data_IF_415286417415
#
_entry.id   IF_415286417415
#
_cell.length_a   1.000
_cell.length_b   1.000
_cell.length_c   1.000
_cell.angle_alpha   90.00
_cell.angle_beta   90.00
_cell.angle_gamma   90.00
#
_symmetry.space_group_name_H-M   'P 1'
#
loop_
_entity.id
_entity.type
_entity.pdbx_description
1 polymer ?
#
# COMPACT_ATOMS: atom_id res chain seq x y z
N UNK A 1 8.42 -4.00 -14.94
CA UNK A 1 7.99 -5.26 -15.38
C UNK A 1 8.71 -5.52 -16.40
N UNK A 2 9.03 -6.66 -17.12
CA UNK A 2 9.32 -7.17 -18.68
C UNK A 2 8.26 -7.73 -19.24
N UNK A 3 7.84 -7.59 -20.17
CA UNK A 3 7.13 -8.49 -20.68
C UNK A 3 7.60 -9.28 -22.26
N UNK A 4 7.54 -10.55 -22.36
CA UNK A 4 7.71 -11.59 -23.72
C UNK A 4 6.79 -10.55 -24.27
N UNK A 5 7.04 -10.09 -25.76
CA UNK A 5 6.09 -10.09 -26.99
C UNK A 5 5.24 -10.97 -27.53
N UNK A 6 5.72 -12.35 -26.98
CA UNK A 6 4.71 -13.50 -27.63
C UNK A 6 3.69 -13.50 -26.73
N UNK A 7 3.92 -13.72 -25.71
CA UNK A 7 2.88 -13.40 -24.58
C UNK A 7 2.23 -12.20 -24.19
N UNK A 8 2.55 -11.00 -24.57
CA UNK A 8 1.52 -10.08 -24.69
C UNK A 8 0.52 -10.02 -25.87
N UNK A 9 1.23 -10.69 -27.14
CA UNK A 9 0.38 -10.56 -28.49
C UNK A 9 -0.80 -11.92 -27.65
N UNK A 10 -0.43 -12.80 -27.01
CA UNK A 10 -1.47 -13.65 -27.09
C UNK A 10 -2.68 -13.50 -26.02
N UNK A 11 -2.41 -12.57 -25.46
CA UNK A 11 -3.79 -11.98 -24.41
C UNK A 11 -4.41 -11.30 -25.39
N UNK A 12 -3.50 -10.39 -26.37
CA UNK A 12 -4.51 -9.87 -27.07
C UNK A 12 -3.86 -7.92 -26.90
N UNK A 13 -2.73 -7.77 -26.26
CA UNK A 13 -2.21 -6.36 -25.45
C UNK A 13 -2.45 -6.38 -24.10
N UNK A 14 -1.49 -5.35 -23.33
CA UNK A 14 -2.41 -5.08 -22.30
C UNK A 14 -3.13 -4.81 -21.98
N UNK A 15 -3.82 -4.94 -20.88
CA UNK A 15 -5.02 -4.42 -20.56
C UNK A 15 -5.31 -3.01 -20.09
N UNK A 16 -5.82 -2.52 -20.40
CA UNK A 16 -5.70 -0.71 -20.34
C UNK A 16 -6.96 -0.17 -19.67
N UNK A 17 -7.96 -1.11 -19.48
CA UNK A 17 -9.49 -0.43 -18.75
C UNK A 17 -9.42 -0.93 -17.58
N UNK A 18 -8.34 -1.61 -16.06
CA UNK A 18 -8.09 -1.24 -15.57
C UNK A 18 -7.51 -0.33 -14.80
N UNK A 19 -7.61 0.05 -13.53
CA UNK A 19 -6.99 0.78 -12.71
C UNK A 19 -5.76 -0.16 -12.05
N UNK A 20 -5.58 -1.28 -12.29
CA UNK A 20 -4.52 -1.75 -11.69
C UNK A 20 -3.77 -2.91 -13.17
N UNK A 21 -3.67 -2.37 -14.41
CA UNK A 21 -3.46 -2.65 -15.73
C UNK A 21 -2.11 -4.16 -15.38
N UNK A 22 -1.34 -3.82 -14.35
CA UNK A 22 -0.49 -4.57 -13.97
C UNK A 22 -0.60 -5.88 -13.55
N UNK A 23 -1.26 -5.85 -12.49
CA UNK A 23 -2.31 -7.04 -11.97
C UNK A 23 -2.89 -7.71 -12.99
N UNK A 24 -4.07 -6.78 -13.47
CA UNK A 24 -5.36 -7.18 -14.87
C UNK A 24 -4.09 -8.07 -15.65
N UNK A 25 -3.39 -7.41 -16.56
CA UNK A 25 -2.45 -8.60 -17.50
C UNK A 25 -1.65 -9.66 -16.96
N UNK A 26 -0.98 -9.31 -15.96
CA UNK A 26 -0.47 -10.81 -15.03
C UNK A 26 -1.43 -11.67 -15.25
N UNK A 27 -2.78 -11.67 -14.53
CA UNK A 27 -4.06 -12.46 -14.54
C UNK A 27 -4.05 -13.36 -15.74
N UNK A 28 -4.34 -12.11 -16.70
CA UNK A 28 -4.39 -12.70 -18.06
C UNK A 28 -3.51 -13.62 -18.23
N UNK A 29 -1.87 -13.27 -18.42
CA UNK A 29 -0.82 -14.13 -18.94
C UNK A 29 -0.89 -15.31 -17.85
N UNK A 30 -1.16 -15.54 -16.87
CA UNK A 30 -1.15 -17.07 -15.80
C UNK A 30 -2.59 -17.72 -16.26
N UNK A 31 -3.59 -17.18 -16.89
CA UNK A 31 -4.51 -17.66 -17.15
C UNK A 31 -4.25 -18.62 -18.66
N UNK A 32 -3.89 -18.08 -19.49
CA UNK A 32 -3.12 -18.60 -20.82
C UNK A 32 -1.98 -19.29 -20.44
N UNK A 33 -1.27 -19.91 -19.57
CA UNK A 33 -0.40 -20.97 -18.96
C UNK A 33 1.21 -19.89 -19.10
N UNK A 34 1.26 -18.51 -19.17
CA UNK A 34 2.79 -17.98 -19.33
C UNK A 34 2.81 -17.86 -17.65
N UNK A 35 4.58 -18.07 -17.15
CA UNK A 35 4.95 -17.72 -15.84
C UNK A 35 5.83 -16.56 -16.03
N UNK A 36 5.50 -16.02 -14.43
CA UNK A 36 6.11 -15.34 -14.02
C UNK A 36 7.41 -15.60 -13.61
N UNK A 37 8.31 -14.86 -13.26
CA UNK A 37 9.61 -15.36 -12.96
C UNK A 37 10.13 -13.85 -11.92
N UNK A 38 9.91 -13.51 -10.52
CA UNK A 38 10.94 -13.25 -9.54
C UNK A 38 12.09 -12.72 -9.91
N UNK A 39 12.46 -11.37 -10.41
CA UNK A 39 14.09 -11.08 -10.31
C UNK A 39 14.68 -10.32 -9.26
N UNK A 40 14.95 -10.65 -8.24
CA UNK A 40 15.50 -9.94 -7.46
C UNK A 40 17.23 -8.65 -7.25
N UNK A 41 16.38 -8.14 -8.52
CA UNK A 41 17.20 -6.79 -8.90
C UNK A 41 16.71 -5.58 -9.44
N UNK A 42 17.08 -4.47 -8.93
CA UNK A 42 16.68 -3.24 -9.28
C UNK A 42 16.99 -2.73 -10.37
N UNK A 43 16.29 -2.65 -11.34
CA UNK A 43 16.05 -2.03 -12.79
C UNK A 43 14.99 -0.98 -12.91
N UNK A 44 14.68 -0.60 -11.64
CA UNK A 44 14.14 0.76 -12.36
C UNK A 44 14.30 1.76 -11.28
N UNK A 45 14.52 2.91 -10.96
CA UNK A 45 14.10 3.61 -9.55
C UNK A 45 12.65 4.32 -10.06
N UNK A 46 12.16 4.63 -9.11
CA UNK A 46 11.29 5.20 -9.51
C UNK A 46 11.14 6.18 -8.23
N UNK A 47 9.98 7.22 -8.67
CA UNK A 47 9.85 8.38 -7.81
C UNK A 47 8.54 8.16 -6.34
N UNK A 48 9.22 8.49 -5.09
CA UNK A 48 7.73 8.10 -4.24
C UNK A 48 6.87 8.93 -3.49
N UNK A 49 5.48 8.67 -3.49
CA UNK A 49 4.88 10.01 -2.90
C UNK A 49 5.54 10.65 -1.67
N UNK A 50 5.30 12.00 -1.88
CA UNK A 50 6.54 12.96 -1.06
C UNK A 50 5.13 13.71 -0.21
N UNK A 51 4.25 13.96 -0.28
CA UNK A 51 2.66 14.54 -0.22
C UNK A 51 1.53 13.43 0.20
N UNK A 52 0.48 14.11 1.30
CA UNK A 52 -0.39 12.97 2.04
C UNK A 52 -1.26 13.22 0.44
N UNK A 53 -1.35 14.32 -0.20
CA UNK A 53 -2.35 13.84 -2.14
C UNK A 53 -1.25 13.03 -2.64
N UNK A 54 -0.64 13.14 -2.74
CA UNK A 54 0.07 12.07 -3.65
C UNK A 54 -0.07 10.74 -3.25
N UNK A 55 0.54 10.27 -2.32
CA UNK A 55 -0.30 9.25 -1.36
C UNK A 55 -1.46 8.87 -1.53
N UNK A 56 -2.15 9.13 -1.37
CA UNK A 56 -3.75 9.54 -1.00
C UNK A 56 -4.23 8.59 -2.46
N UNK A 57 -4.20 9.57 -3.72
CA UNK A 57 -4.19 9.39 -4.62
C UNK A 57 -3.68 7.77 -5.40
N UNK A 58 -2.44 7.65 -4.83
CA UNK A 58 -1.59 6.57 -5.20
C UNK A 58 -2.33 4.96 -4.58
N UNK A 59 -3.09 5.27 -3.08
CA UNK A 59 -3.08 4.16 -2.61
C UNK A 59 -5.21 4.22 -2.80
N UNK A 60 -5.27 5.10 -3.05
CA UNK A 60 -6.84 5.00 -4.06
C UNK A 60 -6.95 4.26 -5.16
N UNK A 61 -6.03 4.51 -5.82
CA UNK A 61 -6.12 3.80 -7.63
C UNK A 61 -5.70 2.44 -7.00
N UNK A 62 -4.81 2.26 -6.40
CA UNK A 62 -4.05 0.53 -6.48
C UNK A 62 -5.31 0.21 -5.09
N UNK A 63 -6.11 0.29 -4.36
CA UNK A 63 -6.74 -0.47 -3.82
C UNK A 63 -7.77 -0.86 -4.61
N UNK A 64 -8.59 0.72 -5.31
CA UNK A 64 -9.89 0.73 -6.28
C UNK A 64 -9.43 -0.59 -7.50
N UNK A 65 -7.82 -0.52 -8.09
CA UNK A 65 -8.08 -1.67 -9.12
C UNK A 65 -7.77 -2.74 -8.10
N UNK A 66 -7.45 -3.30 -7.24
CA UNK A 66 -7.63 -4.60 -6.12
C UNK A 66 -9.22 -4.98 -5.70
N UNK A 67 -9.98 -3.86 -5.70
CA UNK A 67 -11.11 -4.45 -5.29
C UNK A 67 -11.95 -4.75 -6.96
N UNK A 68 -11.90 -4.10 -7.64
CA UNK A 68 -12.32 -3.72 -8.97
C UNK A 68 -11.94 -5.55 -9.66
N UNK A 69 -10.78 -6.03 -9.33
CA UNK A 69 -10.33 -7.29 -9.57
C UNK A 69 -11.07 -8.53 -8.77
N UNK A 70 -11.17 -7.81 -7.39
CA UNK A 70 -11.81 -8.98 -6.64
C UNK A 70 -13.53 -9.17 -7.27
N UNK A 71 -13.89 -8.22 -7.23
CA UNK A 71 -15.57 -7.73 -7.69
C UNK A 71 -16.03 -8.32 -9.20
N UNK A 72 -14.63 -8.05 -9.93
CA UNK A 72 -15.29 -8.58 -11.19
C UNK A 72 -14.90 -9.76 -11.83
N UNK A 73 -13.45 -10.04 -11.63
CA UNK A 73 -12.41 -11.29 -12.41
C UNK A 73 -12.01 -11.96 -10.57
N UNK A 74 -12.90 -12.50 -9.88
CA UNK A 74 -12.56 -13.27 -8.65
C UNK A 74 -11.39 -14.26 -9.02
N UNK A 75 -10.06 -14.19 -8.82
CA UNK A 75 -9.43 -15.03 -8.83
C UNK A 75 -9.65 -16.86 -8.25
N UNK A 76 -10.51 -17.08 -6.85
CA UNK A 76 -10.93 -18.33 -6.38
C UNK A 76 -11.95 -18.74 -7.50
N UNK A 77 -12.78 -17.96 -8.47
CA UNK A 77 -13.67 -18.68 -9.15
C UNK A 77 -13.09 -20.35 -10.38
N UNK A 78 -14.03 -21.34 -9.99
CA UNK A 78 -13.29 -22.21 -10.30
C UNK A 78 -13.24 -22.04 -11.85
N UNK A 79 -13.53 -21.46 -12.49
CA UNK A 79 -13.61 -21.48 -14.08
C UNK A 79 -12.21 -20.23 -14.61
N UNK A 80 -11.33 -20.01 -13.20
CA UNK A 80 -10.41 -19.40 -13.46
C UNK A 80 -9.52 -20.45 -13.86
N UNK A 81 -8.53 -20.43 -15.21
CA UNK A 81 -7.47 -21.15 -15.60
C UNK A 81 -5.95 -20.88 -14.65
N UNK A 82 -5.77 -20.71 -13.46
CA UNK A 82 -4.92 -20.62 -12.41
C UNK A 82 -4.66 -21.69 -11.57
N UNK A 83 -3.11 -21.78 -11.40
CA UNK A 83 -2.99 -22.71 -9.94
C UNK A 83 -3.48 -22.20 -9.04
N UNK A 84 -3.69 -23.12 -7.98
CA UNK A 84 -3.88 -22.63 -6.54
C UNK A 84 -3.22 -21.53 -5.30
N UNK A 85 -1.79 -21.72 -5.71
CA UNK A 85 -0.62 -20.56 -5.84
C UNK A 85 -0.95 -19.28 -6.29
N UNK A 86 -1.37 -19.66 -7.04
CA UNK A 86 -1.68 -17.87 -8.04
C UNK A 86 -2.82 -17.57 -7.62
N UNK A 87 -4.31 -18.38 -7.22
CA UNK A 87 -5.30 -18.00 -6.83
C UNK A 87 -5.01 -17.07 -5.74
N UNK A 88 -4.42 -17.90 -5.02
CA UNK A 88 -4.05 -17.32 -3.21
C UNK A 88 -3.43 -16.30 -2.79
N UNK A 89 -2.08 -16.04 -4.17
CA UNK A 89 -1.78 -14.82 -4.38
C UNK A 89 -2.04 -13.59 -4.50
N UNK A 90 -2.88 -13.93 -5.86
CA UNK A 90 -4.31 -12.92 -6.25
C UNK A 90 -5.52 -12.72 -5.46
N UNK A 91 -5.76 -13.66 -4.71
CA UNK A 91 -6.52 -13.43 -3.83
C UNK A 91 -6.25 -12.50 -2.48
N UNK A 92 -5.01 -12.72 -1.87
CA UNK A 92 -4.35 -12.10 -1.29
C UNK A 92 -4.10 -10.50 -1.21
N UNK A 93 -3.62 -10.40 -2.69
CA UNK A 93 -3.05 -8.94 -2.94
C UNK A 93 -4.28 -7.76 -3.32
N UNK A 94 -5.85 -8.80 -3.61
CA UNK A 94 -6.64 -7.53 -3.45
C UNK A 94 -7.57 -7.83 -2.76
N UNK A 95 -7.48 -8.49 -1.68
CA UNK A 95 -7.91 -8.53 0.03
C UNK A 95 -7.18 -7.52 1.02
N UNK A 96 -5.71 -7.45 0.35
CA UNK A 96 -5.06 -6.71 1.19
C UNK A 96 -5.68 -5.63 1.79
N UNK A 97 -6.24 -4.48 0.98
CA UNK A 97 -7.01 -3.25 1.33
C UNK A 97 -8.23 -3.31 2.44
N UNK A 98 -8.54 -4.71 2.53
CA UNK A 98 -9.70 -4.42 3.79
C UNK A 98 -9.09 -4.23 5.05
N UNK A 99 -7.75 -4.65 5.13
CA UNK A 99 -6.61 -4.74 6.50
C UNK A 99 -6.69 -3.47 6.60
N UNK A 100 -6.88 -2.48 6.11
CA UNK A 100 -6.74 -0.85 5.87
C UNK A 100 -7.92 -0.33 6.20
N UNK A 101 -9.48 -1.01 6.07
CA UNK A 101 -10.72 -0.02 6.65
C UNK A 101 -10.83 -0.76 7.99
N UNK A 102 -10.57 -1.92 8.68
CA UNK A 102 -10.53 -2.21 9.85
C UNK A 102 -10.03 -1.20 10.63
N UNK A 103 -9.04 -0.49 10.89
CA UNK A 103 -9.08 0.46 11.79
C UNK A 103 -9.75 1.45 12.02
N UNK A 104 -10.16 1.95 11.25
CA UNK A 104 -11.74 2.76 11.55
C UNK A 104 -13.06 1.82 11.79
N UNK A 105 -13.28 0.72 11.29
CA UNK A 105 -14.59 0.13 12.12
C UNK A 105 -13.79 0.13 13.76
N UNK A 106 -12.30 -0.07 14.16
CA UNK A 106 -12.06 -0.59 15.75
C UNK A 106 -12.40 0.53 16.52
N UNK A 107 -12.12 2.14 15.60
CA UNK A 107 -12.52 3.48 16.15
C UNK A 107 -13.76 3.57 16.48
N UNK A 108 -14.86 3.07 16.16
CA UNK A 108 -16.09 2.90 16.85
C UNK A 108 -16.29 1.91 17.68
N UNK A 109 -15.76 0.95 18.04
CA UNK A 109 -16.10 0.22 19.12
C UNK A 109 -15.94 0.90 20.62
N UNK A 110 -14.78 1.80 20.85
CA UNK A 110 -14.78 2.30 22.30
C UNK A 110 -16.00 3.74 22.46
N UNK A 111 -16.28 4.23 21.16
CA UNK A 111 -17.73 5.17 21.00
C UNK A 111 -18.64 4.66 21.03
N UNK A 112 -19.06 3.27 20.63
CA UNK A 112 -19.99 2.59 21.17
C UNK A 112 -20.69 2.29 22.77
N UNK A 113 -19.42 1.55 23.21
CA UNK A 113 -18.90 1.49 24.58
C UNK A 113 -19.56 2.73 25.46
N UNK A 114 -18.85 3.79 24.83
CA UNK A 114 -18.76 5.14 25.70
C UNK A 114 -20.03 5.76 25.97
N UNK A 115 -21.19 5.58 23.97
CA UNK A 115 -22.30 6.74 24.40
C UNK A 115 -23.25 5.35 24.73
N UNK A 116 -23.62 4.38 24.09
CA UNK A 116 -24.46 2.87 24.47
C UNK A 116 -24.22 1.90 25.46
N UNK A 117 -22.98 2.07 25.79
CA UNK A 117 -22.80 0.63 26.32
C UNK A 117 -22.38 -0.63 26.04
N UNK A 118 -22.39 -0.43 24.77
CA UNK A 118 -22.21 -1.92 23.74
C UNK A 118 -20.77 -2.04 23.46
N UNK A 119 -20.67 -3.36 24.53
CA UNK A 119 -19.58 -4.39 24.64
C UNK A 119 -19.85 -5.50 23.67
N UNK A 120 -18.70 -4.82 21.79
CA UNK A 120 -18.92 -5.77 21.06
C UNK A 120 -18.26 -7.53 21.41
N UNK A 121 -17.20 -6.99 22.46
CA UNK A 121 -16.45 -8.17 22.84
C UNK A 121 -16.61 -8.32 24.27
N UNK A 122 -17.20 -9.12 24.90
CA UNK A 122 -17.43 -9.79 26.25
C UNK A 122 -15.98 -10.49 26.53
N UNK A 123 -15.54 -9.22 27.16
CA UNK A 123 -13.88 -9.70 27.91
C UNK A 123 -13.82 -10.24 29.30
N UNK A 124 -14.33 -11.43 29.16
CA UNK A 124 -14.01 -12.14 30.54
C UNK A 124 -12.19 -12.87 30.80
N UNK A 125 -11.59 -11.75 30.40
CA UNK A 125 -9.94 -12.44 29.57
C UNK A 125 -9.61 -11.36 30.77
N UNK A 126 -8.35 -11.90 31.57
CA UNK A 126 -7.75 -11.44 32.56
C UNK A 126 -6.77 -10.50 31.96
N UNK A 127 -6.36 -9.19 32.71
CA UNK A 127 -5.39 -8.31 32.08
C UNK A 127 -4.18 -8.61 31.65
N UNK A 128 -3.35 -10.00 32.64
CA UNK A 128 -2.12 -10.20 32.12
C UNK A 128 -2.48 -11.31 30.39
N UNK A 129 -3.57 -11.71 30.20
CA UNK A 129 -3.72 -12.62 29.02
C UNK A 129 -3.78 -11.40 28.04
N UNK A 130 -4.28 -10.18 28.33
CA UNK A 130 -4.21 -9.15 27.20
C UNK A 130 -3.17 -8.55 27.06
N UNK A 131 -2.41 -8.68 28.05
CA UNK A 131 -0.69 -8.19 28.23
C UNK A 131 -0.12 -9.20 27.55
N UNK A 132 -0.23 -10.57 27.33
CA UNK A 132 0.72 -11.36 26.74
C UNK A 132 0.73 -11.66 24.96
N UNK A 133 -0.65 -10.78 25.11
CA UNK A 133 -1.46 -11.47 23.68
C UNK A 133 -1.27 -10.53 22.50
N UNK A 134 -1.58 -9.09 23.01
CA UNK A 134 -1.14 -7.89 22.81
C UNK A 134 0.36 -7.37 22.43
N UNK A 135 1.31 -7.37 22.92
CA UNK A 135 2.72 -7.30 23.17
C UNK A 135 3.05 -7.86 22.00
N UNK A 136 2.94 -9.75 22.44
CA UNK A 136 3.12 -10.01 21.39
C UNK A 136 3.11 -10.24 19.99
N UNK A 137 1.79 -9.71 19.35
CA UNK A 137 1.29 -9.59 18.20
C UNK A 137 2.11 -8.41 17.39
N UNK A 138 2.20 -7.58 18.24
CA UNK A 138 2.63 -5.96 17.82
C UNK A 138 4.41 -6.10 17.97
N UNK A 139 4.70 -7.00 18.67
CA UNK A 139 6.11 -7.41 18.29
C UNK A 139 6.69 -8.19 17.30
N UNK A 140 5.84 -9.31 16.93
CA UNK A 140 5.84 -10.06 15.72
C UNK A 140 5.41 -9.11 14.03
N UNK A 141 4.78 -7.82 14.79
CA UNK A 141 4.21 -7.12 13.38
C UNK A 141 5.86 -6.04 13.10
N UNK A 142 6.18 -5.81 14.53
CA UNK A 142 7.60 -4.58 14.17
C UNK A 142 8.55 -5.69 13.82
N UNK A 143 8.93 -6.88 14.30
CA UNK A 143 10.61 -7.75 13.59
C UNK A 143 9.79 -7.69 12.75
N UNK A 144 8.55 -8.49 11.90
CA UNK A 144 8.09 -8.58 10.37
C UNK A 144 8.77 -7.64 9.92
N UNK A 145 8.38 -5.92 10.10
CA UNK A 145 8.35 -4.71 9.66
C UNK A 145 10.07 -4.95 9.33
N UNK A 146 10.73 -5.03 10.16
CA UNK A 146 12.16 -5.10 10.81
C UNK A 146 13.28 -5.83 9.70
N UNK A 147 12.55 -6.33 9.27
CA UNK A 147 13.22 -8.27 8.47
C UNK A 147 12.72 -8.05 7.07
N UNK A 148 11.77 -7.66 6.44
CA UNK A 148 11.41 -7.13 5.64
C UNK A 148 11.88 -5.61 4.55
N UNK A 149 11.33 -4.82 5.52
CA UNK A 149 11.92 -3.57 5.46
C UNK A 149 13.30 -2.64 5.56
N UNK A 150 14.26 -4.13 6.17
CA UNK A 150 15.25 -3.48 6.47
C UNK A 150 15.63 -2.58 8.38
N UNK A 151 14.27 -1.47 8.12
CA UNK A 151 14.13 -0.92 9.08
C UNK A 151 12.82 -0.77 9.80
N UNK A 152 12.06 -0.52 10.94
CA UNK A 152 11.12 -0.16 11.26
C UNK A 152 10.98 1.30 11.40
N UNK A 153 10.23 2.22 10.72
CA UNK A 153 9.37 3.73 10.72
C UNK A 153 8.43 3.94 11.45
N UNK A 154 8.19 4.35 12.41
CA UNK A 154 6.78 4.40 13.06
C UNK A 154 5.80 5.31 12.13
N UNK A 155 6.19 6.50 11.15
CA UNK A 155 5.75 7.07 10.61
C UNK A 155 4.84 5.67 9.20
N UNK A 156 5.14 4.95 9.09
CA UNK A 156 4.48 4.01 8.45
C UNK A 156 3.38 3.29 8.89
N UNK A 157 3.06 3.57 10.57
CA UNK A 157 2.03 3.01 11.59
C UNK A 157 0.98 3.77 11.17
N UNK A 158 1.96 5.27 11.60
CA UNK A 158 0.77 6.39 11.41
C UNK A 158 -0.15 6.29 10.09
N UNK A 159 0.64 6.43 9.17
CA UNK A 159 0.05 6.34 7.63
C UNK A 159 -1.56 4.62 7.38
N UNK A 160 -1.06 3.70 8.13
CA UNK A 160 -1.07 2.57 8.31
C UNK A 160 -2.81 2.69 8.82
N UNK A 161 -2.61 3.24 10.27
CA UNK A 161 -3.94 3.43 10.82
C UNK A 161 -4.72 4.60 10.32
N UNK A 162 -4.17 5.29 9.77
CA UNK A 162 -5.06 6.67 8.98
C UNK A 162 -5.97 6.60 7.61
N UNK A 163 -5.23 5.49 6.65
CA UNK A 163 -5.36 5.19 5.82
C UNK A 163 -6.78 4.83 5.40
N UNK A 164 -7.32 4.25 6.40
CA UNK A 164 -9.04 3.96 6.22
C UNK A 164 -10.27 4.86 5.61
N UNK A 165 -10.01 5.97 5.44
CA UNK A 165 -11.00 6.34 4.07
C UNK A 165 -10.85 6.47 3.07
N UNK A 166 -9.38 6.09 2.75
CA UNK A 166 -9.17 6.00 1.08
C UNK A 166 -9.13 4.75 0.77
N UNK A 167 -9.46 3.39 1.46
CA UNK A 167 -9.58 2.40 1.31
C UNK A 167 -11.08 1.72 1.39
N UNK A 168 -11.92 2.52 2.36
CA UNK A 168 -13.30 2.27 2.18
C UNK A 168 -14.03 3.22 0.93
N UNK A 169 -13.26 4.30 0.32
CA UNK A 169 -13.78 5.47 -0.55
C UNK A 169 -13.57 4.08 -1.93
N UNK A 170 -12.09 3.32 -1.26
CA UNK A 170 -11.93 2.50 -2.62
C UNK A 170 -12.90 1.87 -2.86
N UNK A 171 -13.18 0.80 -1.83
CA UNK A 171 -14.33 -0.65 -2.23
C UNK A 171 -15.60 -0.11 -2.49
N UNK A 172 -16.25 1.58 -2.13
CA UNK A 172 -17.53 1.62 -2.93
C UNK A 172 -17.04 2.30 -4.00
N UNK A 173 -16.07 3.02 -4.62
CA UNK A 173 -15.79 3.31 -6.26
C UNK A 173 -15.89 1.93 -6.74
N UNK A 174 -15.32 0.80 -6.39
CA UNK A 174 -15.06 0.10 -7.18
C UNK A 174 -16.57 -1.23 -6.97
N UNK A 175 -16.87 -0.99 -6.23
CA UNK A 175 -19.01 -1.42 -5.69
C UNK A 175 -19.74 -0.63 -6.87
N UNK A 176 -19.67 0.53 -7.02
CA UNK A 176 -20.65 1.47 -7.94
C UNK A 176 -19.68 1.85 -9.15
N UNK A 177 -18.61 1.29 -9.54
CA UNK A 177 -17.67 1.20 -10.87
C UNK A 177 -18.11 3.02 -11.33
N UNK A 178 -17.52 3.76 -9.93
CA UNK A 178 -17.08 4.77 -10.40
C UNK A 178 -15.75 5.29 -11.09
N UNK A 179 -16.13 5.71 -12.43
CA UNK A 179 -14.89 5.77 -13.48
C UNK A 179 -14.30 7.22 -12.76
N UNK A 180 -12.96 6.51 -12.61
CA UNK A 180 -12.39 8.49 -11.85
C UNK A 180 -11.27 8.34 -12.25
N UNK A 181 -10.91 9.77 -13.14
CA UNK A 181 -10.13 10.30 -14.16
C UNK A 181 -8.81 9.76 -13.81
N UNK A 182 -7.56 9.01 -14.51
CA UNK A 182 -6.33 8.60 -13.66
C UNK A 182 -5.36 9.90 -14.04
N UNK A 183 -4.34 10.34 -13.10
CA UNK A 183 -3.63 11.21 -12.95
C UNK A 183 -2.20 10.05 -12.43
N UNK A 184 -1.18 10.53 -13.27
CA UNK A 184 0.55 10.45 -12.79
C UNK A 184 0.65 10.89 -11.87
N UNK A 185 0.98 9.74 -10.88
CA UNK A 185 2.09 10.26 -9.63
C UNK A 185 3.22 10.89 -10.05
N UNK A 186 3.62 12.36 -9.35
CA UNK A 186 4.77 13.39 -10.01
C UNK A 186 4.28 14.22 -10.42
N UNK A 187 3.16 14.20 -11.75
CA UNK A 187 3.32 15.01 -13.05
C UNK A 187 2.66 16.27 -12.46
N UNK A 188 2.23 16.54 -11.25
CA UNK A 188 1.50 18.21 -11.13
C UNK A 188 1.81 18.06 -9.32
N UNK A 189 3.04 19.15 -9.18
CA UNK A 189 3.13 19.55 -7.86
C UNK A 189 1.61 19.50 -7.18
N UNK A 190 1.31 18.79 -6.04
CA UNK A 190 0.20 19.06 -5.50
C UNK A 190 -0.29 20.52 -5.03
N UNK A 191 -1.20 20.82 -5.87
CA UNK A 191 -1.62 22.20 -5.47
C UNK A 191 -2.97 22.22 -4.76
N UNK A 192 -3.09 21.21 -4.39
CA UNK A 192 -4.47 21.38 -3.30
C UNK A 192 -3.57 20.58 -1.73
N UNK A 193 -4.88 21.69 -1.10
CA UNK A 193 -4.23 21.54 0.61
C UNK A 193 -4.20 19.68 0.95
N UNK A 194 -3.18 19.64 1.86
CA UNK A 194 -3.26 18.33 2.49
C UNK A 194 -5.06 18.18 3.78
N UNK A 195 -5.72 19.52 3.72
CA UNK A 195 -6.89 19.08 4.40
C UNK A 195 -8.06 18.38 3.44
N UNK A 196 -7.96 18.37 2.47
CA UNK A 196 -8.86 18.33 1.55
C UNK A 196 -8.68 16.67 1.10
N UNK A 197 -7.78 15.98 1.78
CA UNK A 197 -7.60 14.58 2.01
C UNK A 197 -7.77 13.68 2.79
N UNK A 198 -8.16 14.62 3.94
CA UNK A 198 -7.82 14.44 5.36
C UNK A 198 -8.99 14.79 6.25
N UNK A 199 -10.33 15.40 5.78
CA UNK A 199 -11.22 15.62 6.45
C UNK A 199 -12.03 14.75 7.43
N UNK A 200 -12.11 13.13 7.03
CA UNK A 200 -12.75 12.40 7.19
C UNK A 200 -11.96 12.07 8.55
N UNK A 201 -10.53 12.15 8.42
CA UNK A 201 -9.57 11.74 9.53
C UNK A 201 -9.68 13.40 10.75
N UNK A 202 -9.79 14.38 10.27
CA UNK A 202 -9.95 15.47 11.36
C UNK A 202 -11.14 15.23 12.11
N UNK A 203 -12.29 14.94 11.08
CA UNK A 203 -13.33 14.69 12.00
C UNK A 203 -13.56 13.20 13.15
N UNK A 204 -12.94 12.18 12.73
CA UNK A 204 -12.92 11.13 13.35
C UNK A 204 -11.86 11.34 14.82
N UNK A 205 -10.80 12.70 14.44
CA UNK A 205 -10.21 12.87 15.90
C UNK A 205 -11.06 13.92 16.42
N UNK A 206 -11.99 14.65 16.08
CA UNK A 206 -12.55 15.69 17.16
C UNK A 206 -13.38 14.83 17.64
N UNK A 207 -14.28 13.59 16.89
CA UNK A 207 -14.71 12.88 17.20
C UNK A 207 -14.14 11.94 18.92
N UNK A 208 -13.13 11.35 18.56
CA UNK A 208 -12.16 10.75 19.53
C UNK A 208 -12.00 11.41 20.77
N UNK A 209 -11.36 12.49 20.53
CA UNK A 209 -11.04 13.49 21.59
C UNK A 209 -12.12 13.61 22.35
N UNK A 210 -13.45 14.13 22.13
CA UNK A 210 -14.88 14.48 22.67
C UNK A 210 -15.08 12.85 23.37
N UNK A 211 -15.04 11.69 22.82
CA UNK A 211 -15.74 10.91 23.56
C UNK A 211 -14.46 10.33 24.65
N UNK A 212 -13.21 10.78 23.85
CA UNK A 212 -12.01 10.78 25.35
C UNK A 212 -12.17 11.13 26.63
N UNK A 213 -12.54 13.08 26.20
CA UNK A 213 -13.26 13.68 27.37
C UNK A 213 -14.53 12.68 28.15
N UNK A 214 -15.43 12.57 27.86
CA UNK A 214 -16.74 11.85 28.38
C UNK A 214 -16.37 10.37 28.89
N UNK A 215 -15.34 9.80 28.36
CA UNK A 215 -15.30 8.71 29.08
C UNK A 215 -14.03 8.92 29.94
N UNK A 216 -13.31 9.84 29.81
CA UNK A 216 -12.29 10.13 31.45
C UNK A 216 -13.14 10.51 32.34
N UNK A 217 -13.98 11.11 32.55
CA UNK A 217 -15.25 12.13 33.04
C UNK A 217 -16.27 11.02 34.19
N UNK A 218 -16.61 9.85 32.63
CA UNK A 218 -17.05 8.55 33.27
C UNK A 218 -16.62 8.25 34.21
N UNK A 219 -15.19 7.48 33.98
CA UNK A 219 -14.36 6.60 34.83
C UNK A 219 -13.60 7.47 36.30
N UNK A 220 -13.56 8.71 36.27
CA UNK A 220 -13.38 9.25 37.38
C UNK A 220 -14.45 9.17 38.13
N UNK A 221 -15.65 9.59 37.43
CA UNK A 221 -16.99 9.45 38.69
C UNK A 221 -16.97 7.54 38.93
N UNK A 222 -16.83 6.78 38.54
CA UNK A 222 -16.50 5.36 38.72
C UNK A 222 -15.88 5.23 39.49
N UNK A 223 -14.69 5.61 39.41
CA UNK A 223 -13.70 5.07 40.21
C UNK A 223 -12.65 3.93 39.80
N UNK A 224 -13.05 3.56 38.41
CA UNK A 224 -12.23 2.28 37.75
C UNK A 224 -12.08 2.95 36.00
N UNK A 225 -10.68 2.97 35.75
CA UNK A 225 -10.53 2.61 34.22
C UNK A 225 -10.71 1.67 33.54
N UNK A 226 -11.73 2.59 32.30
CA UNK A 226 -12.21 1.25 31.25
C UNK A 226 -11.58 1.62 30.43
N UNK A 227 -11.24 0.28 29.41
CA UNK A 227 -10.41 -0.31 28.50
C UNK A 227 -10.71 0.69 27.35
N UNK A 228 -11.91 1.30 27.12
CA UNK A 228 -12.24 1.94 26.14
C UNK A 228 -11.94 3.85 25.93
N UNK A 229 -11.49 4.03 27.28
CA UNK A 229 -11.24 5.01 27.88
C UNK A 229 -9.48 5.16 27.02
N UNK A 230 -8.98 3.77 27.29
CA UNK A 230 -7.39 3.70 26.97
C UNK A 230 -7.55 3.70 25.24
N UNK A 231 -8.48 3.09 25.01
CA UNK A 231 -8.57 3.33 23.01
C UNK A 231 -9.05 3.88 22.96
N UNK A 232 -9.57 5.26 23.36
CA UNK A 232 -10.50 6.21 23.02
C UNK A 232 -8.94 7.43 23.05
N UNK A 233 -8.34 7.21 24.18
CA UNK A 233 -7.00 8.19 24.26
C UNK A 233 -5.86 7.77 23.18
N UNK A 234 -5.90 6.81 22.74
CA UNK A 234 -4.83 6.26 21.84
C UNK A 234 -5.15 6.43 20.56
N UNK A 235 -6.29 6.40 20.05
CA UNK A 235 -7.00 6.53 18.43
C UNK A 235 -6.68 8.01 18.68
N UNK A 236 -7.13 8.89 19.56
CA UNK A 236 -6.72 10.42 19.68
C UNK A 236 -4.97 10.69 19.14
N UNK A 237 -4.60 10.13 19.82
CA UNK A 237 -3.13 10.22 19.54
C UNK A 237 -2.42 10.30 18.12
N UNK A 238 -3.00 9.18 17.75
CA UNK A 238 -2.47 9.03 16.60
C UNK A 238 -3.48 9.37 15.20
N UNK A 239 -4.89 9.71 15.78
CA UNK A 239 -5.46 11.02 14.47
C UNK A 239 -4.74 11.81 14.50
N UNK A 240 -4.55 12.50 15.73
CA UNK A 240 -3.77 14.08 16.19
C UNK A 240 -2.73 13.84 15.48
N UNK A 241 -1.62 13.25 15.69
CA UNK A 241 -0.19 13.42 15.08
C UNK A 241 0.17 13.19 13.29
N UNK A 242 -1.14 12.85 12.85
CA UNK A 242 -1.34 12.60 11.40
C UNK A 242 -1.95 13.84 11.39
N UNK A 243 -2.97 14.37 11.83
CA UNK A 243 -3.53 15.98 11.73
C UNK A 243 -2.49 17.17 11.38
N UNK A 244 -1.62 16.59 12.69
CA UNK A 244 -0.49 17.51 12.87
C UNK A 244 0.45 17.46 11.67
N UNK A 245 0.65 16.54 11.02
CA UNK A 245 1.79 15.92 10.10
C UNK A 245 0.97 16.71 8.39
N UNK A 246 -0.35 16.34 8.31
CA UNK A 246 -0.87 17.27 7.52
C UNK A 246 -0.70 19.10 7.86
N UNK A 247 -1.00 19.22 8.81
CA UNK A 247 -0.65 20.94 9.19
C UNK A 247 1.00 21.96 8.52
N UNK A 248 1.95 20.59 8.71
CA UNK A 248 3.07 20.83 8.80
C UNK A 248 3.98 21.10 7.25
N UNK A 249 3.03 19.96 6.68
CA UNK A 249 3.01 19.69 5.08
C UNK A 249 2.65 21.23 4.61
N UNK A 250 1.22 21.59 5.12
CA UNK A 250 0.85 22.79 4.06
C UNK A 250 1.89 23.98 5.00
N UNK A 251 2.24 24.34 6.04
CA UNK A 251 2.77 25.12 6.35
C UNK A 251 4.04 25.13 5.53
N UNK A 252 4.73 24.01 4.67
CA UNK A 252 6.08 24.06 4.41
C UNK A 252 5.74 24.32 2.76
N UNK A 253 4.60 23.75 2.28
CA UNK A 253 3.80 24.22 0.78
C UNK A 253 3.71 26.14 0.53
N UNK A 254 2.95 26.48 2.06
CA UNK A 254 2.90 28.13 1.58
C UNK A 254 4.17 28.54 1.68
N UNK A 255 5.21 27.95 2.50
CA UNK A 255 6.85 28.54 2.58
C UNK A 255 7.04 28.24 1.05
N UNK A 256 7.40 27.52 0.61
CA UNK A 256 8.06 27.43 -0.78
C UNK A 256 7.36 28.29 -1.86
N UNK A 257 5.91 28.34 -1.32
CA UNK A 257 5.12 29.32 -2.57
C UNK A 257 6.16 30.67 -2.50
N UNK A 258 6.23 31.24 -1.23
CA UNK A 258 6.45 32.46 -0.80
C UNK A 258 8.06 32.61 -1.12
N UNK A 259 8.97 31.32 -1.30
CA UNK A 259 10.55 32.06 -2.08
C UNK A 259 10.28 32.00 -2.93
N UNK A 260 10.73 33.07 -3.48
CA UNK A 260 11.32 33.22 -5.18
C UNK A 260 12.24 31.95 -6.11
N UNK A 261 11.79 32.02 -6.95
CA UNK A 261 11.76 30.53 -7.72
C UNK A 261 13.72 30.41 -7.57
N UNK A 262 14.35 31.93 -7.37
CA UNK A 262 15.52 31.80 -7.66
C UNK A 262 16.75 30.65 -7.15
N UNK A 263 15.80 30.14 -5.30
CA UNK A 263 16.83 29.49 -4.36
C UNK A 263 16.45 28.29 -5.23
N UNK A 264 15.32 28.08 -6.39
CA UNK A 264 15.37 26.40 -6.48
C UNK A 264 16.14 26.37 -7.46
N UNK A 265 16.69 26.64 -8.58
CA UNK A 265 17.53 26.48 -9.66
C UNK A 265 18.84 26.26 -8.95
N UNK A 266 18.78 26.97 -7.96
CA UNK A 266 20.89 27.22 -7.32
C UNK A 266 20.59 25.55 -6.83
N UNK A 267 19.26 24.75 -6.02
CA UNK A 267 19.21 23.14 -5.76
C UNK A 267 19.79 22.18 -7.00
N UNK A 268 20.57 22.34 -7.61
CA UNK A 268 20.64 21.03 -8.38
C UNK A 268 20.68 19.76 -7.67
N UNK A 269 19.42 18.91 -8.56
CA UNK A 269 19.31 17.58 -7.66
C UNK A 269 20.68 17.03 -7.27
N UNK A 270 20.89 16.49 -6.46
CA UNK A 270 21.99 15.58 -6.35
C UNK A 270 21.82 14.37 -7.19
N UNK A 271 20.69 14.60 -7.82
CA UNK A 271 20.55 13.05 -8.73
C UNK A 271 20.46 12.95 -10.35
N UNK A 272 20.90 14.02 -10.23
CA UNK A 272 21.09 14.72 -11.61
C UNK A 272 22.49 14.04 -12.21
N UNK A 273 23.22 14.41 -11.49
CA UNK A 273 25.01 13.55 -11.96
C UNK A 273 25.05 12.29 -11.37
N UNK A 274 24.21 11.93 -10.26
CA UNK A 274 23.98 10.21 -10.18
C UNK A 274 23.45 9.34 -11.72
N UNK A 275 22.01 9.58 -12.13
CA UNK A 275 21.54 9.27 -13.18
C UNK A 275 22.09 9.81 -14.50
N UNK A 276 23.24 10.25 -14.69
CA UNK A 276 24.47 10.35 -15.85
C UNK A 276 25.32 9.24 -15.92
N UNK A 277 25.76 9.30 -14.43
CA UNK A 277 26.70 8.31 -14.49
C UNK A 277 26.49 6.71 -13.86
N UNK A 278 25.42 6.64 -13.52
CA UNK A 278 24.60 5.35 -13.88
C UNK A 278 24.52 5.09 -15.26
N UNK A 279 23.88 5.11 -15.73
CA UNK A 279 23.36 5.48 -17.32
C UNK A 279 24.47 4.92 -18.40
N UNK A 280 25.28 5.67 -18.15
CA UNK A 280 27.03 5.82 -18.70
C UNK A 280 27.67 4.70 -18.81
N UNK A 281 27.66 3.72 -17.40
CA UNK A 281 28.24 3.04 -16.53
C UNK A 281 27.45 1.76 -16.70
N UNK A 282 26.23 1.68 -17.27
CA UNK A 282 25.32 0.88 -17.01
C UNK A 282 25.27 0.03 -19.27
N UNK A 283 25.50 0.68 -19.64
CA UNK A 283 25.37 0.66 -20.79
C UNK A 283 26.54 0.26 -21.52
N UNK A 284 27.49 -0.05 -20.67
CA UNK A 284 28.99 -0.94 -21.11
C UNK A 284 28.97 -2.30 -20.25
N UNK A 285 27.83 -2.63 -19.94
CA UNK A 285 27.61 -3.89 -19.04
C UNK A 285 26.34 -4.79 -19.41
N UNK A 286 25.30 -4.22 -20.33
CA UNK A 286 24.72 -5.37 -20.61
C UNK A 286 23.98 -5.47 -22.32
N UNK A 287 25.19 -6.84 -22.79
CA UNK A 287 24.99 -7.13 -23.71
C UNK A 287 23.62 -8.09 -23.51
N UNK A 288 22.85 -7.56 -23.26
CA UNK A 288 21.18 -8.12 -22.97
C UNK A 288 21.08 -9.28 -24.21
N UNK A 289 21.28 -9.74 -25.06
CA UNK A 289 21.28 -10.13 -26.66
C UNK A 289 22.06 -11.71 -26.16
N UNK A 290 23.60 -11.41 -25.45
CA UNK A 290 24.56 -12.56 -24.85
C UNK A 290 23.91 -13.36 -23.59
N UNK A 291 22.93 -12.64 -23.16
CA UNK A 291 22.66 -13.24 -21.70
C UNK A 291 21.32 -14.26 -22.17
N UNK A 292 20.40 -13.70 -23.33
CA UNK A 292 19.46 -14.11 -24.06
C UNK A 292 19.75 -15.34 -24.84
N UNK A 293 21.24 -15.15 -25.71
CA UNK A 293 21.56 -16.22 -26.41
C UNK A 293 22.07 -17.40 -25.63
N UNK A 294 22.63 -16.99 -24.40
CA UNK A 294 23.19 -18.32 -22.97
C UNK A 294 22.46 -18.91 -22.60
N UNK A 295 20.97 -18.35 -22.11
CA UNK A 295 19.73 -18.91 -21.57
C UNK A 295 19.33 -20.05 -22.72
N UNK A 296 18.88 -19.57 -24.31
CA UNK A 296 18.53 -19.85 -25.18
C UNK A 296 19.08 -21.89 -25.56
N UNK A 297 20.38 -21.60 -25.16
CA UNK A 297 21.40 -21.87 -25.67
C UNK A 297 21.39 -23.76 -24.33
N UNK A 298 21.39 -23.37 -23.13
CA UNK A 298 21.24 -23.68 -21.54
C UNK A 298 19.67 -24.53 -21.48
N UNK A 299 18.53 -23.82 -22.48
CA UNK A 299 17.51 -24.65 -22.63
C UNK A 299 17.54 -25.16 -23.64
N UNK A 300 18.06 -25.48 -24.84
CA UNK A 300 18.08 -26.52 -25.72
C UNK A 300 18.89 -27.61 -25.51
N UNK A 301 19.80 -27.41 -24.26
CA UNK A 301 20.81 -28.53 -23.79
C UNK A 301 19.51 -29.37 -23.05
N UNK A 302 18.54 -28.69 -22.22
CA UNK A 302 17.62 -29.44 -21.20
C UNK A 302 16.87 -30.23 -21.99
N UNK A 303 16.49 -30.07 -23.46
CA UNK A 303 15.32 -30.98 -24.34
C UNK A 303 16.08 -31.65 -25.07
N UNK A 304 17.41 -31.78 -25.13
CA UNK A 304 17.71 -32.93 -26.08
C UNK A 304 19.26 -33.72 -25.41
N UNK A 305 19.09 -34.35 -24.59
CA UNK A 305 20.37 -35.06 -23.88
C UNK A 305 21.32 -35.84 -24.94
N UNK A 306 20.91 -35.93 -26.52
CA UNK A 306 21.52 -36.93 -27.25
C UNK A 306 23.09 -35.63 -27.34
N UNK A 307 22.97 -34.23 -27.23
CA UNK A 307 23.96 -33.68 -27.90
C UNK A 307 25.45 -33.40 -26.60
N UNK A 308 25.10 -34.10 -25.15
CA UNK A 308 25.94 -34.13 -24.53
C UNK A 308 27.06 -34.96 -24.94
N UNK A 309 26.76 -35.85 -25.84
CA UNK A 309 28.11 -36.46 -25.69
C UNK A 309 28.75 -36.64 -27.16
N UNK A 310 28.87 -35.36 -27.70
CA UNK A 310 29.83 -35.06 -28.04
C UNK A 310 31.31 -34.17 -28.64
N UNK A 311 30.82 -33.79 -26.95
CA UNK A 311 32.12 -33.00 -26.70
C UNK A 311 32.63 -33.80 -25.56
N UNK A 312 33.38 -34.71 -25.83
CA UNK A 312 34.55 -35.77 -24.68
C UNK A 312 36.10 -35.89 -25.81
#
# INVERSE_FOLDING_TARGET
MLFRRAAVKDIGGIYTQSKSEDIWTSILLHERGWRSIFQPKELAIGETPDTIESYSKQQLRWATGGFEILLTHNPLRPRRRLHMDQRLMYFATCTFYFTGIAPGLLMLVPVLEVFFDLRPVTLAVKWYEWALFYPGFYAMQILLAAVIAGTFRWEVLLLAANSFPIYIKAFFNALLKVDTKWSVTGATGGKASAFNFIMVQVWAFVLMVGTSIVSIYRDYSMGHLNIATFWCVLNSFFLGAFVVTAFLENRQKKREKTQPQRDLEAAESPYADRQLVSVGRQSEALDVEAILDAQAAKGALAENPELQDRKG
#
